data_IF_951842664901
#
_entry.id   IF_951842664901
#
_cell.length_a   1.000
_cell.length_b   1.000
_cell.length_c   1.000
_cell.angle_alpha   90.00
_cell.angle_beta   90.00
_cell.angle_gamma   90.00
#
_symmetry.space_group_name_H-M   'P 1'
#
loop_
_entity.id
_entity.type
_entity.pdbx_description
1 polymer ?
#
# COMPACT_ATOMS: atom_id res chain seq x y z
N UNK A 1 3.43 -21.69 -41.87
CA UNK A 1 2.96 -22.44 -40.99
C UNK A 1 3.19 -22.12 -39.83
N UNK A 2 4.13 -22.52 -39.40
CA UNK A 2 5.06 -22.25 -37.90
C UNK A 2 4.79 -20.63 -37.60
N UNK A 3 5.32 -19.69 -38.36
CA UNK A 3 4.78 -18.45 -38.22
C UNK A 3 3.52 -17.52 -37.69
N UNK A 4 2.68 -18.18 -38.22
CA UNK A 4 1.29 -18.12 -38.18
C UNK A 4 0.68 -18.48 -36.91
N UNK A 5 1.22 -19.64 -36.84
CA UNK A 5 0.79 -20.54 -35.27
C UNK A 5 1.37 -20.07 -33.85
N UNK A 6 2.61 -19.65 -34.39
CA UNK A 6 3.45 -18.78 -33.03
C UNK A 6 2.75 -17.12 -32.82
N UNK A 7 2.32 -16.44 -33.75
CA UNK A 7 1.36 -15.58 -33.60
C UNK A 7 0.12 -14.85 -33.07
N UNK A 8 -0.58 -16.63 -33.32
CA UNK A 8 -1.59 -16.92 -32.75
C UNK A 8 -1.56 -17.14 -31.50
N UNK A 9 -0.84 -18.08 -31.15
CA UNK A 9 -0.35 -18.22 -29.84
C UNK A 9 -0.23 -17.14 -28.93
N UNK A 10 0.52 -15.87 -29.45
CA UNK A 10 0.92 -14.83 -28.80
C UNK A 10 -0.08 -14.06 -28.91
N UNK A 11 -1.05 -13.80 -29.59
CA UNK A 11 -2.47 -13.07 -29.80
C UNK A 11 -3.12 -13.80 -28.56
N UNK A 12 -3.46 -14.92 -28.60
CA UNK A 12 -4.36 -15.51 -27.76
C UNK A 12 -4.04 -15.14 -26.55
N UNK A 13 -2.33 -15.79 -25.95
CA UNK A 13 -2.40 -15.10 -24.40
C UNK A 13 -2.04 -13.82 -24.36
N UNK A 14 -2.16 -12.70 -25.34
CA UNK A 14 -2.16 -11.09 -25.22
C UNK A 14 -3.81 -11.03 -24.32
N UNK A 15 -4.93 -11.24 -25.04
CA UNK A 15 -6.42 -11.39 -25.14
C UNK A 15 -6.30 -12.01 -23.42
N UNK A 16 -5.67 -13.46 -23.39
CA UNK A 16 -6.26 -13.89 -22.20
C UNK A 16 -5.81 -13.14 -20.98
N UNK A 17 -3.78 -12.71 -21.22
CA UNK A 17 -3.74 -11.48 -20.39
C UNK A 17 -4.55 -10.67 -19.56
N UNK A 18 -5.19 -9.95 -20.20
CA UNK A 18 -5.37 -8.45 -20.80
C UNK A 18 -6.64 -8.65 -20.45
N UNK A 19 -7.69 -9.75 -20.16
CA UNK A 19 -9.04 -9.93 -19.82
C UNK A 19 -8.83 -10.18 -18.25
N UNK A 20 -7.93 -10.92 -17.53
CA UNK A 20 -7.58 -11.28 -16.47
C UNK A 20 -6.83 -10.04 -15.50
N UNK A 21 -6.63 -9.15 -16.21
CA UNK A 21 -5.74 -8.19 -15.37
C UNK A 21 -7.23 -7.14 -14.69
N UNK A 22 -7.86 -7.18 -15.64
CA UNK A 22 -8.71 -5.98 -14.81
C UNK A 22 -9.57 -7.04 -13.80
N UNK A 23 -10.13 -8.32 -13.56
CA UNK A 23 -10.88 -8.33 -12.18
C UNK A 23 -9.30 -8.44 -11.20
N UNK A 24 -7.88 -8.70 -11.27
CA UNK A 24 -7.80 -8.56 -10.21
C UNK A 24 -7.40 -6.65 -10.20
N UNK A 25 -7.48 -5.65 -10.88
CA UNK A 25 -7.39 -4.27 -10.60
C UNK A 25 -8.72 -3.91 -10.21
N UNK A 26 -9.47 -4.64 -10.84
CA UNK A 26 -10.93 -4.16 -9.62
C UNK A 26 -11.04 -4.53 -8.03
N UNK A 27 -10.33 -5.92 -7.77
CA UNK A 27 -10.12 -6.47 -6.57
C UNK A 27 -9.19 -5.32 -5.82
N UNK A 28 -8.49 -4.69 -6.73
CA UNK A 28 -7.25 -4.01 -6.03
C UNK A 28 -7.77 -2.77 -5.36
N UNK A 29 -8.76 -2.35 -6.38
CA UNK A 29 -9.13 -0.83 -6.23
C UNK A 29 -10.15 -0.99 -5.25
N UNK A 30 -10.58 -2.50 -4.70
CA UNK A 30 -11.49 -2.21 -4.03
C UNK A 30 -10.70 -2.16 -2.62
N UNK A 31 -10.03 -2.94 -2.68
CA UNK A 31 -9.09 -3.19 -1.52
C UNK A 31 -8.35 -1.96 -1.13
N UNK A 32 -7.88 -1.29 -1.67
CA UNK A 32 -7.43 0.02 -1.05
C UNK A 32 -8.00 1.06 -0.59
N UNK A 33 -9.42 1.31 -2.01
CA UNK A 33 -10.35 1.53 -0.74
C UNK A 33 -11.02 1.15 0.67
N UNK A 34 -10.86 0.34 0.89
CA UNK A 34 -10.82 0.13 1.89
C UNK A 34 -10.26 -0.05 3.30
N UNK A 35 -9.06 0.51 2.81
CA UNK A 35 -8.02 0.38 3.59
C UNK A 35 -8.06 1.18 3.87
N UNK A 36 -8.02 2.25 2.72
CA UNK A 36 -7.97 4.31 3.19
C UNK A 36 -9.01 4.31 3.69
N UNK A 37 -10.37 3.72 4.00
CA UNK A 37 -11.50 3.91 5.02
C UNK A 37 -11.29 3.71 6.29
N UNK A 38 -10.92 2.66 6.27
CA UNK A 38 -10.45 1.84 7.99
C UNK A 38 -9.20 2.02 8.65
N UNK A 39 -8.34 3.38 8.06
CA UNK A 39 -6.90 3.39 9.30
C UNK A 39 -7.79 4.53 10.00
N UNK A 40 -6.93 4.09 11.24
CA UNK A 40 -7.42 5.17 12.38
C UNK A 40 -6.87 6.66 12.00
N UNK A 41 -7.27 7.21 13.05
CA UNK A 41 -6.74 8.89 12.56
C UNK A 41 -5.34 8.84 13.65
N UNK A 42 -4.92 8.01 14.36
CA UNK A 42 -3.12 7.66 14.48
C UNK A 42 -2.34 7.11 13.68
N UNK A 43 -2.73 6.61 12.62
CA UNK A 43 -2.72 6.08 11.53
C UNK A 43 -2.24 4.29 11.18
N UNK A 44 -2.73 3.84 12.89
CA UNK A 44 -2.73 2.47 12.86
C UNK A 44 -4.04 1.72 11.44
N UNK A 45 -3.95 0.88 11.27
CA UNK A 45 -4.62 -0.36 11.22
C UNK A 45 -5.16 -1.30 12.12
N UNK A 46 -6.46 -1.63 12.63
CA UNK A 46 -6.21 -2.49 13.85
C UNK A 46 -6.90 -3.41 13.09
N UNK A 47 -6.16 -4.92 13.91
CA UNK A 47 -6.35 -6.59 13.80
C UNK A 47 -7.32 -6.67 15.17
N UNK A 48 -6.78 -8.02 15.55
CA UNK A 48 -7.21 -8.60 16.67
C UNK A 48 -6.04 -7.98 17.75
N UNK A 49 -6.47 -7.52 19.20
CA UNK A 49 -5.70 -6.81 19.46
C UNK A 49 -4.21 -7.29 19.89
N UNK A 50 -3.19 -6.60 20.17
CA UNK A 50 -1.80 -7.24 19.76
C UNK A 50 -0.97 -7.48 18.51
N UNK A 51 -2.13 -7.25 17.59
CA UNK A 51 -1.39 -7.66 15.99
C UNK A 51 -1.31 -6.05 15.27
N UNK A 52 -1.59 -4.95 16.11
CA UNK A 52 -1.79 -4.02 14.81
C UNK A 52 -0.44 -3.43 14.56
N UNK A 53 0.62 -3.85 15.00
CA UNK A 53 1.66 -3.60 14.08
C UNK A 53 2.36 -4.37 13.07
N UNK A 54 1.25 -5.87 12.97
CA UNK A 54 1.49 -6.31 12.10
C UNK A 54 0.44 -6.04 10.62
N UNK A 55 -0.55 -5.40 11.41
CA UNK A 55 -1.39 -4.96 10.08
C UNK A 55 -1.05 -3.73 10.04
N UNK A 56 -0.58 -3.04 10.28
CA UNK A 56 -0.40 -1.61 9.85
C UNK A 56 1.04 -2.03 8.93
N UNK A 57 2.03 -2.90 9.41
CA UNK A 57 2.98 -2.93 8.51
C UNK A 57 2.69 -3.77 7.31
N UNK A 58 1.61 -4.64 7.36
CA UNK A 58 1.24 -5.02 5.89
C UNK A 58 0.41 -4.18 5.07
N UNK A 59 -0.65 -2.92 5.73
CA UNK A 59 -0.80 -2.35 4.85
C UNK A 59 -0.10 -1.32 4.54
N UNK A 60 1.09 -1.00 4.99
CA UNK A 60 2.13 0.25 4.29
C UNK A 60 2.53 -1.23 3.20
N UNK A 61 2.87 -2.04 3.38
CA UNK A 61 3.05 -2.90 2.34
C UNK A 61 2.22 -3.09 0.92
N UNK A 62 1.24 -2.77 1.83
CA UNK A 62 -0.28 -3.01 0.32
C UNK A 62 0.00 -2.08 -0.39
N UNK A 63 0.05 -0.70 0.30
CA UNK A 63 -0.09 0.57 -0.27
C UNK A 63 1.25 1.17 -0.92
N UNK A 64 2.58 0.20 -0.71
CA UNK A 64 3.60 0.54 -1.56
C UNK A 64 3.59 -0.33 -2.54
N UNK A 65 2.79 -1.39 -2.79
CA UNK A 65 3.26 -2.69 -3.45
C UNK A 65 2.06 -1.75 -5.01
N UNK A 66 0.94 -1.04 -4.68
CA UNK A 66 0.44 -0.30 -5.36
C UNK A 66 0.57 0.95 -5.78
N UNK A 67 1.74 1.34 -5.40
CA UNK A 67 2.97 2.90 -5.64
C UNK A 67 2.00 3.89 -5.06
N UNK A 68 0.91 3.47 -3.92
CA UNK A 68 0.27 4.33 -3.28
C UNK A 68 1.41 4.90 -2.41
N UNK A 69 2.52 5.65 -2.49
CA UNK A 69 3.87 6.02 -1.66
C UNK A 69 4.14 7.42 -1.22
N UNK A 70 3.50 8.34 -1.97
CA UNK A 70 2.89 9.70 -1.59
C UNK A 70 2.04 10.10 -0.61
N UNK A 71 0.57 9.04 -0.46
CA UNK A 71 -0.55 9.43 0.33
C UNK A 71 -0.54 9.13 1.26
N UNK A 72 -1.41 10.37 1.91
CA UNK A 72 -1.67 10.33 3.40
C UNK A 72 -1.66 9.08 3.96
N UNK A 73 -2.46 8.17 3.80
CA UNK A 73 -2.58 6.78 4.49
C UNK A 73 -1.39 6.59 4.89
N UNK A 74 -0.43 5.92 3.74
CA UNK A 74 1.01 5.42 3.50
C UNK A 74 1.82 6.35 4.20
N UNK A 75 1.70 7.32 4.44
CA UNK A 75 2.64 8.31 5.50
C UNK A 75 2.40 8.62 7.24
N UNK A 76 1.15 8.29 7.25
CA UNK A 76 0.43 8.15 8.68
C UNK A 76 0.70 6.42 9.14
N UNK A 77 0.66 5.21 8.84
CA UNK A 77 1.02 4.21 8.61
C UNK A 77 2.83 4.07 8.61
N UNK A 78 3.69 4.82 7.87
CA UNK A 78 4.79 4.78 8.67
C UNK A 78 5.40 5.64 9.51
N UNK A 79 4.44 6.74 9.72
CA UNK A 79 4.73 6.93 11.23
C UNK A 79 4.42 6.44 12.57
N UNK A 80 3.12 5.71 11.93
CA UNK A 80 2.90 5.24 13.69
C UNK A 80 4.11 4.13 13.84
N UNK A 81 4.25 3.21 12.61
CA UNK A 81 5.52 2.57 12.92
C UNK A 81 6.28 3.00 13.46
N UNK A 82 7.05 3.81 12.99
CA UNK A 82 8.11 4.33 13.89
C UNK A 82 7.92 4.80 15.16
N UNK A 83 7.05 5.02 15.50
CA UNK A 83 6.63 5.73 16.98
C UNK A 83 6.02 4.19 17.80
N UNK A 84 6.21 3.16 17.04
CA UNK A 84 5.59 1.71 18.21
C UNK A 84 6.39 0.47 18.26
N UNK A 85 6.70 0.49 19.65
CA UNK A 85 7.45 -1.02 19.53
C UNK A 85 6.83 -2.01 19.44
N UNK A 86 7.41 -3.35 18.86
CA UNK A 86 7.22 -4.21 18.25
C UNK A 86 7.17 -5.61 19.42
N UNK A 87 6.36 -6.34 19.56
CA UNK A 87 6.57 -7.01 20.85
C UNK A 87 6.86 -8.92 20.49
N UNK A 88 7.15 -9.13 19.30
CA UNK A 88 7.68 -10.43 18.66
C UNK A 88 8.07 -10.65 17.53
N UNK A 89 8.80 -11.74 17.46
CA UNK A 89 9.62 -11.95 16.24
C UNK A 89 9.36 -10.65 14.91
N UNK A 90 7.95 -11.78 14.57
CA UNK A 90 7.46 -11.50 13.72
C UNK A 90 6.80 -10.35 13.53
N UNK A 91 5.95 -9.45 14.29
CA UNK A 91 5.48 -7.94 14.25
C UNK A 91 6.87 -7.19 14.18
N UNK A 92 8.43 -7.89 14.61
CA UNK A 92 9.74 -6.62 14.70
C UNK A 92 10.37 -7.22 13.16
N UNK A 93 10.06 -7.86 12.49
CA UNK A 93 10.68 -8.24 11.23
C UNK A 93 9.75 -7.43 10.50
N UNK A 94 8.54 -7.61 10.53
CA UNK A 94 7.72 -6.97 9.27
C UNK A 94 7.44 -5.24 9.82
N UNK A 95 7.38 -5.11 10.55
CA UNK A 95 7.74 -3.52 11.18
C UNK A 95 9.51 -3.24 10.19
N UNK A 96 10.40 -3.74 10.68
CA UNK A 96 11.78 -3.57 10.09
C UNK A 96 11.39 -3.56 8.18
N UNK A 97 10.89 -4.32 7.37
CA UNK A 97 10.59 -4.61 6.16
C UNK A 97 9.92 -3.56 5.17
N UNK A 98 9.09 -3.00 6.23
CA UNK A 98 7.64 -1.77 6.14
C UNK A 98 9.04 -0.56 6.30
N UNK A 99 9.52 -0.47 7.65
CA UNK A 99 10.11 0.68 7.31
C UNK A 99 11.49 1.02 6.59
N UNK A 100 11.98 -0.12 6.54
CA UNK A 100 12.86 -0.42 5.35
C UNK A 100 12.41 -0.31 4.06
N UNK A 101 11.45 0.01 3.30
CA UNK A 101 10.82 -0.10 2.27
C UNK A 101 10.36 1.45 1.83
N UNK A 102 10.06 2.01 3.34
CA UNK A 102 9.65 3.23 3.29
C UNK A 102 10.98 4.46 3.30
N UNK A 103 12.17 3.98 3.32
CA UNK A 103 13.74 4.63 3.26
C UNK A 103 13.96 5.06 4.77
N UNK A 104 13.05 4.81 5.95
CA UNK A 104 13.90 4.82 7.17
C UNK A 104 14.94 4.33 7.78
N UNK A 105 15.18 5.29 8.74
CA UNK A 105 16.33 3.99 9.32
C UNK A 105 15.76 3.08 10.51
N UNK A 106 16.63 1.92 10.12
CA UNK A 106 16.11 0.78 10.95
C UNK A 106 17.06 0.26 11.49
N UNK A 107 18.21 0.36 11.57
CA UNK A 107 19.34 0.27 12.13
C UNK A 107 19.38 -0.15 13.75
N UNK A 108 18.54 0.48 14.63
CA UNK A 108 18.20 -0.09 16.25
C UNK A 108 17.33 -1.37 16.41
N UNK A 109 16.52 -1.41 15.24
CA UNK A 109 15.36 -2.50 15.02
C UNK A 109 15.57 -3.74 14.87
N UNK A 110 16.92 -3.63 13.53
CA UNK A 110 17.68 -4.66 13.19
C UNK A 110 18.81 -5.25 14.15
N UNK A 111 19.24 -4.33 14.59
CA UNK A 111 20.03 -4.41 16.34
C UNK A 111 19.66 -5.14 17.13
N UNK A 112 18.24 -5.17 17.43
CA UNK A 112 17.41 -5.62 18.77
C UNK A 112 16.93 -6.65 17.69
N UNK A 113 16.79 -6.81 16.59
CA UNK A 113 15.91 -8.38 16.21
C UNK A 113 17.54 -9.25 16.03
N UNK A 114 18.72 -8.76 15.84
CA UNK A 114 19.81 -9.80 15.74
C UNK A 114 20.50 -10.19 17.28
N UNK A 115 20.05 -9.26 17.61
CA UNK A 115 19.85 -9.51 19.49
C UNK A 115 19.19 -10.42 19.87
N UNK A 116 17.56 -10.26 19.68
CA UNK A 116 16.51 -11.54 20.08
C UNK A 116 16.59 -13.03 19.77
N UNK A 117 18.06 -13.24 18.50
CA UNK A 117 18.20 -14.41 17.97
C UNK A 117 18.57 -15.58 19.38
N UNK A 118 18.37 -16.61 18.98
CA UNK A 118 19.03 -17.97 20.00
C UNK A 118 20.77 -18.00 19.84
N UNK A 119 21.07 -17.78 20.77
CA UNK A 119 23.03 -17.81 20.63
C UNK A 119 23.12 -18.97 20.22
N UNK A 120 22.48 -20.31 20.31
CA UNK A 120 22.92 -21.31 20.43
C UNK A 120 22.73 -21.94 18.84
N UNK A 121 21.59 -21.53 18.34
CA UNK A 121 21.30 -22.15 17.41
C UNK A 121 21.36 -20.88 16.04
N UNK A 122 21.80 -19.92 16.48
CA UNK A 122 21.75 -18.50 15.97
C UNK A 122 20.36 -18.10 14.81
N UNK A 123 18.84 -18.66 15.22
CA UNK A 123 17.51 -18.64 14.68
C UNK A 123 17.02 -18.01 15.57
N UNK A 124 15.59 -17.75 15.42
CA UNK A 124 14.68 -17.32 16.05
C UNK A 124 13.68 -17.67 16.25
N UNK A 125 12.71 -18.12 17.65
CA UNK A 125 11.87 -17.61 17.77
C UNK A 125 10.51 -16.63 18.27
N UNK A 126 9.40 -17.48 18.64
CA UNK A 126 8.31 -15.99 18.61
C UNK A 126 8.74 -14.61 19.48
N UNK A 127 9.48 -14.88 20.23
CA UNK A 127 10.22 -13.80 21.13
C UNK A 127 11.80 -14.09 21.16
N UNK A 128 11.79 -12.75 21.95
CA UNK A 128 13.65 -12.34 22.62
C UNK A 128 13.85 -14.26 22.92
N UNK A 129 15.07 -14.75 22.28
CA UNK A 129 15.79 -15.71 22.38
C UNK A 129 15.31 -16.84 22.96
N UNK A 130 13.61 -17.15 22.66
CA UNK A 130 13.19 -18.07 22.50
C UNK A 130 14.03 -19.37 21.60
N UNK A 131 13.22 -20.70 21.56
CA UNK A 131 14.08 -21.50 20.84
C UNK A 131 13.16 -21.53 19.45
N UNK A 132 14.44 -21.76 18.11
CA UNK A 132 13.82 -20.94 16.71
C UNK A 132 12.77 -21.87 16.59
N UNK A 133 12.10 -21.27 15.90
CA UNK A 133 10.66 -21.45 14.83
C UNK A 133 11.33 -21.51 13.29
N UNK A 134 10.74 -21.94 12.30
CA UNK A 134 10.60 -22.00 11.16
C UNK A 134 10.40 -20.37 10.79
N UNK A 135 9.25 -20.45 10.71
CA UNK A 135 8.59 -18.98 10.22
C UNK A 135 8.93 -17.74 10.76
N UNK A 136 9.56 -17.68 12.02
CA UNK A 136 10.00 -16.47 12.40
C UNK A 136 11.32 -16.31 12.25
N UNK A 137 12.19 -17.74 11.90
CA UNK A 137 13.95 -17.08 11.56
C UNK A 137 13.51 -16.83 9.93
N UNK A 138 12.43 -17.69 9.44
CA UNK A 138 12.77 -17.05 7.78
C UNK A 138 12.33 -15.70 8.15
N UNK A 139 11.10 -15.12 8.52
CA UNK A 139 10.79 -13.34 8.59
C UNK A 139 12.09 -12.55 9.43
N UNK A 140 12.76 -12.95 10.29
CA UNK A 140 13.84 -12.14 10.77
C UNK A 140 15.01 -12.31 9.46
N UNK A 141 15.52 -13.36 9.06
CA UNK A 141 16.27 -13.52 8.16
C UNK A 141 15.63 -12.21 6.39
N UNK A 142 14.48 -12.45 6.67
CA UNK A 142 14.21 -11.28 5.58
C UNK A 142 14.05 -10.27 5.71
N UNK A 143 13.82 -9.75 7.05
CA UNK A 143 13.87 -8.62 7.80
C UNK A 143 15.81 -7.64 7.22
N UNK A 144 16.43 -8.44 8.08
CA UNK A 144 17.52 -8.23 7.51
C UNK A 144 18.09 -8.07 6.05
N UNK A 145 17.96 -8.84 5.26
CA UNK A 145 17.96 -8.88 4.63
C UNK A 145 17.74 -7.69 3.47
N UNK A 146 16.12 -6.99 3.68
CA UNK A 146 15.13 -6.02 3.41
C UNK A 146 16.30 -4.34 3.86
N UNK A 147 16.87 -4.22 4.74
CA UNK A 147 17.59 -3.26 5.13
C UNK A 147 18.91 -3.35 4.34
N UNK A 148 19.64 -3.96 3.89
CA UNK A 148 21.21 -3.87 3.11
C UNK A 148 21.90 -3.86 4.41
N UNK A 149 21.18 -4.62 5.88
CA UNK A 149 22.16 -4.98 6.53
C UNK A 149 23.03 -5.82 6.35
N UNK A 150 24.66 -6.34 6.32
CA UNK A 150 25.35 -7.25 6.37
C UNK A 150 25.01 -8.03 7.57
N UNK A 151 25.00 -9.21 6.91
CA UNK A 151 24.81 -10.42 8.68
C UNK A 151 25.65 -11.52 8.46
N UNK A 152 26.50 -11.17 9.43
CA UNK A 152 27.83 -12.37 9.36
C UNK A 152 27.27 -13.93 9.19
N UNK A 153 26.33 -14.29 10.15
CA UNK A 153 25.61 -15.38 10.93
C UNK A 153 24.81 -16.07 9.62
N UNK A 154 24.36 -15.05 8.61
CA UNK A 154 23.33 -15.45 7.71
C UNK A 154 23.40 -17.07 7.40
N UNK A 155 24.71 -17.47 7.23
CA UNK A 155 24.65 -18.95 6.54
C UNK A 155 23.85 -19.92 7.79
N UNK A 156 23.91 -19.53 9.06
CA UNK A 156 23.54 -20.36 10.14
C UNK A 156 22.05 -20.32 10.26
N UNK A 157 21.27 -18.73 9.92
CA UNK A 157 20.21 -19.35 9.57
C UNK A 157 19.27 -19.88 8.69
N UNK A 158 20.42 -19.74 7.46
CA UNK A 158 19.62 -20.40 6.35
C UNK A 158 19.96 -21.87 6.81
N UNK A 159 21.15 -22.38 7.03
CA UNK A 159 21.36 -24.22 7.94
C UNK A 159 20.45 -24.26 8.75
N UNK A 160 19.77 -23.80 9.51
CA UNK A 160 18.96 -23.73 10.29
C UNK A 160 17.23 -24.64 9.68
N UNK A 161 17.27 -23.68 8.42
CA UNK A 161 16.14 -23.73 7.48
C UNK A 161 16.25 -25.00 6.67
N UNK A 162 17.39 -25.27 6.23
CA UNK A 162 17.41 -26.56 4.79
C UNK A 162 17.68 -27.46 5.60
N UNK A 163 18.55 -27.37 6.87
CA UNK A 163 19.03 -28.58 7.09
C UNK A 163 18.10 -29.37 8.36
N UNK A 164 16.67 -28.80 8.02
CA UNK A 164 15.70 -29.82 8.91
C UNK A 164 14.46 -29.51 7.68
N UNK A 165 14.12 -29.39 6.77
CA UNK A 165 13.31 -29.96 5.91
C UNK A 165 13.00 -31.17 6.36
N UNK A 166 11.49 -31.15 6.24
CA UNK A 166 10.93 -32.87 6.30
C UNK A 166 10.87 -33.77 5.06
N UNK A 167 11.51 -34.81 4.98
CA UNK A 167 11.45 -35.77 3.95
C UNK A 167 10.25 -35.77 3.00
N UNK A 168 9.22 -35.41 2.99
CA UNK A 168 7.97 -34.66 2.14
C UNK A 168 8.22 -33.43 1.55
N UNK A 169 9.34 -32.41 1.69
CA UNK A 169 9.88 -31.64 1.28
C UNK A 169 8.96 -30.40 2.19
N UNK A 170 8.07 -30.75 3.01
CA UNK A 170 7.68 -29.38 4.12
C UNK A 170 8.51 -28.65 4.88
N UNK A 171 7.93 -28.06 5.47
CA UNK A 171 8.54 -27.56 7.30
C UNK A 171 7.34 -27.43 8.28
N UNK A 172 7.88 -28.14 9.45
CA UNK A 172 6.50 -27.93 10.51
C UNK A 172 6.34 -26.42 10.91
N UNK A 173 6.29 -26.21 12.16
CA UNK A 173 6.69 -24.67 12.86
C UNK A 173 7.56 -24.72 14.04
N UNK A 174 7.96 -25.96 14.23
CA UNK A 174 9.19 -25.90 14.98
C UNK A 174 10.13 -27.22 14.97
N UNK A 175 11.00 -27.61 15.31
CA UNK A 175 11.76 -28.63 15.22
C UNK A 175 11.51 -29.35 16.46
N UNK A 176 11.03 -30.76 16.79
CA UNK A 176 10.68 -32.06 17.51
C UNK A 176 11.59 -32.16 18.13
N UNK A 177 11.50 -32.42 19.15
CA UNK A 177 13.07 -32.89 20.47
C UNK A 177 12.95 -34.96 20.20
N UNK A 178 12.23 -35.48 19.64
CA UNK A 178 11.79 -37.09 18.85
C UNK A 178 11.45 -36.75 17.69
N UNK A 179 12.11 -37.04 16.60
CA UNK A 179 11.03 -36.76 15.27
C UNK A 179 10.53 -35.24 15.40
N UNK A 180 10.76 -35.69 13.87
CA UNK A 180 10.35 -33.94 13.05
C UNK A 180 8.97 -34.37 12.71
N UNK A 181 8.01 -32.82 13.28
CA UNK A 181 6.49 -32.64 13.53
C UNK A 181 6.19 -32.93 11.83
N UNK A 182 4.69 -33.04 11.50
CA UNK A 182 4.23 -32.89 10.07
C UNK A 182 4.61 -31.51 9.59
N UNK A 183 4.80 -31.67 8.31
CA UNK A 183 5.26 -29.92 7.62
C UNK A 183 3.37 -29.21 7.65
N UNK A 184 3.40 -28.20 7.58
CA UNK A 184 2.75 -26.96 8.04
C UNK A 184 3.29 -25.79 6.69
N UNK A 185 1.27 -25.35 5.83
CA UNK A 185 1.63 -24.82 5.06
C UNK A 185 2.55 -23.16 5.23
N UNK A 186 1.84 -22.33 6.60
CA UNK A 186 2.27 -21.25 6.57
C UNK A 186 4.04 -21.64 7.20
N UNK A 187 4.86 -22.08 7.50
CA UNK A 187 5.85 -22.37 7.78
C UNK A 187 6.82 -22.57 6.27
N UNK A 188 6.07 -23.55 5.57
CA UNK A 188 6.75 -23.81 4.68
C UNK A 188 6.53 -22.90 3.51
N UNK A 189 5.52 -21.96 3.36
CA UNK A 189 5.54 -20.75 2.59
C UNK A 189 6.48 -19.30 2.95
N UNK A 190 6.63 -19.14 4.17
CA UNK A 190 7.80 -18.11 4.78
C UNK A 190 8.90 -19.16 4.29
N UNK A 191 9.21 -19.78 4.22
CA UNK A 191 10.71 -20.76 4.25
C UNK A 191 11.00 -20.07 2.88
N UNK A 192 10.05 -20.68 2.14
CA UNK A 192 10.39 -20.90 0.28
C UNK A 192 10.46 -18.98 0.06
N UNK A 193 9.60 -18.10 0.64
CA UNK A 193 9.76 -16.88 -0.04
C UNK A 193 11.30 -16.95 0.52
N UNK A 194 11.61 -16.90 1.68
CA UNK A 194 13.20 -16.46 2.41
C UNK A 194 14.57 -17.02 1.44
N UNK A 195 14.26 -18.88 1.18
CA UNK A 195 15.29 -19.30 0.41
C UNK A 195 15.67 -18.80 -1.34
N UNK A 196 14.35 -18.53 -1.77
CA UNK A 196 14.29 -17.99 -2.75
C UNK A 196 14.71 -16.54 -2.78
N UNK A 197 14.86 -15.87 -1.94
CA UNK A 197 15.53 -14.75 -1.67
C UNK A 197 17.21 -14.83 -1.85
N UNK A 198 17.26 -15.81 -1.06
CA UNK A 198 18.96 -16.27 -1.15
C UNK A 198 19.48 -17.31 -1.84
N UNK A 199 18.57 -18.12 -3.01
CA UNK A 199 19.31 -18.60 -3.81
C UNK A 199 20.66 -18.47 -4.70
N UNK A 200 20.44 -16.83 -4.67
CA UNK A 200 21.85 -16.34 -5.31
C UNK A 200 23.10 -16.49 -4.61
N UNK A 201 22.98 -16.48 -3.48
CA UNK A 201 24.07 -16.86 -2.77
C UNK A 201 24.36 -18.19 -1.86
N UNK A 202 23.10 -18.83 -1.20
CA UNK A 202 23.39 -20.35 -0.88
C UNK A 202 22.61 -21.34 -1.85
N UNK A 203 23.38 -22.63 -1.99
CA UNK A 203 22.38 -23.29 -2.88
C UNK A 203 21.59 -24.66 -2.39
N UNK A 204 20.30 -23.33 -2.44
CA UNK A 204 19.06 -23.71 -1.99
C UNK A 204 17.96 -24.32 -2.81
N UNK A 205 18.03 -24.28 -4.21
CA UNK A 205 17.52 -24.69 -4.99
C UNK A 205 16.44 -26.02 -5.15
N UNK A 206 17.44 -27.19 -4.50
CA UNK A 206 16.86 -28.66 -4.20
C UNK A 206 15.89 -28.65 -3.06
N UNK A 207 16.24 -27.52 -2.36
CA UNK A 207 15.10 -27.22 -1.09
C UNK A 207 13.77 -26.64 -1.61
N UNK A 208 14.13 -25.70 -2.22
CA UNK A 208 12.82 -24.88 -2.64
C UNK A 208 11.65 -25.87 -3.69
N UNK A 209 12.80 -26.60 -4.76
CA UNK A 209 12.03 -27.42 -5.81
C UNK A 209 11.39 -28.69 -5.12
N UNK A 210 11.73 -29.39 -3.63
CA UNK A 210 10.54 -30.10 -2.72
C UNK A 210 9.95 -29.47 -2.15
N UNK A 211 10.01 -28.28 -2.07
CA UNK A 211 8.80 -27.65 -0.94
C UNK A 211 7.79 -26.63 -1.83
N UNK A 212 7.98 -26.79 -2.81
CA UNK A 212 6.97 -26.23 -3.63
C UNK A 212 6.07 -27.48 -4.42
N UNK A 213 7.01 -28.28 -4.20
CA UNK A 213 6.25 -30.02 -4.90
C UNK A 213 5.39 -30.01 -3.32
N UNK A 214 5.52 -30.71 -2.68
CA UNK A 214 4.50 -30.40 -1.65
C UNK A 214 4.03 -29.40 -1.22
N UNK A 215 3.97 -28.26 -1.40
CA UNK A 215 3.16 -27.13 -1.40
C UNK A 215 1.44 -27.55 -2.41
N UNK A 216 2.03 -27.32 -3.72
CA UNK A 216 1.21 -28.09 -4.62
C UNK A 216 0.61 -28.60 -4.34
N UNK A 217 1.44 -29.56 -3.58
CA UNK A 217 0.35 -31.29 -2.98
C UNK A 217 -0.44 -31.13 -2.03
N UNK A 218 -0.45 -29.85 -1.91
CA UNK A 218 -1.71 -29.02 -0.41
C UNK A 218 -2.86 -28.55 -1.14
N UNK A 219 -2.89 -28.27 -2.38
CA UNK A 219 -3.84 -27.34 -2.84
C UNK A 219 -4.72 -28.17 -3.16
N UNK A 220 -6.32 -27.30 -2.35
CA UNK A 220 -7.71 -27.82 -2.72
C UNK A 220 -8.52 -27.73 -4.12
N UNK A 221 -9.23 -28.38 -3.96
CA UNK A 221 -10.22 -28.63 -5.36
C UNK A 221 -10.72 -27.13 -5.95
N UNK A 222 -11.00 -26.78 -4.72
CA UNK A 222 -11.28 -24.89 -5.28
C UNK A 222 -10.24 -23.99 -4.92
N UNK A 223 -8.78 -24.59 -5.56
CA UNK A 223 -7.79 -23.50 -5.52
C UNK A 223 -6.97 -22.80 -3.98
N UNK A 224 -7.98 -22.83 -3.13
CA UNK A 224 -7.14 -22.73 -1.73
C UNK A 224 -5.92 -23.45 -1.27
N UNK A 225 -5.23 -23.26 -0.19
CA UNK A 225 -4.68 -23.84 0.54
C UNK A 225 -4.87 -23.72 2.06
N UNK A 226 -4.61 -24.88 2.74
CA UNK A 226 -4.93 -24.62 4.18
C UNK A 226 -5.68 -25.91 5.00
N UNK A 227 -6.26 -25.81 6.76
CA UNK A 227 -7.22 -26.29 6.74
C UNK A 227 -8.59 -26.35 6.57
N UNK A 228 -9.24 -27.47 6.53
CA UNK A 228 -10.49 -27.66 5.82
C UNK A 228 -10.79 -28.40 4.38
N UNK A 229 -11.98 -28.11 4.04
CA UNK A 229 -11.71 -28.56 2.49
C UNK A 229 -11.79 -27.90 1.57
N UNK A 230 -12.12 -26.37 1.77
CA UNK A 230 -11.61 -25.30 1.03
C UNK A 230 -10.14 -24.48 1.07
N UNK A 231 -9.54 -24.84 2.21
CA UNK A 231 -8.84 -23.66 2.34
C UNK A 231 -8.53 -22.47 3.24
N UNK A 232 -7.89 -21.71 3.86
CA UNK A 232 -7.84 -20.29 4.55
C UNK A 232 -7.52 -19.43 4.08
N UNK A 233 -8.04 -18.64 3.99
CA UNK A 233 -7.31 -17.00 3.24
C UNK A 233 -5.79 -17.04 3.71
N UNK A 234 -5.36 -17.11 4.77
CA UNK A 234 -3.72 -16.63 5.07
C UNK A 234 -2.92 -17.85 4.81
N UNK A 235 -3.38 -18.77 4.75
CA UNK A 235 -2.58 -19.93 3.98
C UNK A 235 -2.30 -19.78 2.74
N UNK A 236 -3.52 -19.46 2.23
CA UNK A 236 -3.78 -19.21 0.81
C UNK A 236 -2.80 -18.24 0.42
N UNK A 237 -3.26 -17.21 0.86
CA UNK A 237 -2.11 -15.71 0.36
C UNK A 237 -0.90 -16.12 0.54
N UNK A 238 -0.52 -16.94 1.44
CA UNK A 238 1.16 -16.94 1.71
C UNK A 238 1.60 -18.11 0.84
N UNK A 239 0.95 -19.24 0.31
CA UNK A 239 0.95 -20.00 -0.30
C UNK A 239 0.93 -19.58 -2.04
N UNK A 240 0.46 -18.81 -2.28
CA UNK A 240 0.14 -17.68 -3.14
C UNK A 240 1.53 -17.04 -3.53
N UNK A 241 2.16 -16.11 -2.31
CA UNK A 241 3.54 -15.83 -2.77
C UNK A 241 4.20 -16.36 -2.66
N UNK A 242 4.32 -17.22 -1.94
CA UNK A 242 5.61 -18.56 -2.20
C UNK A 242 6.13 -18.75 -3.96
N UNK A 243 4.34 -19.74 -3.96
CA UNK A 243 4.69 -20.07 -5.81
C UNK A 243 4.69 -19.25 -6.48
N UNK A 244 4.27 -17.81 -6.85
CA UNK A 244 4.85 -16.81 -7.80
C UNK A 244 6.54 -16.39 -7.39
N UNK A 245 6.91 -16.72 -6.42
CA UNK A 245 7.98 -16.03 -6.04
C UNK A 245 9.04 -16.91 -6.65
N UNK A 246 8.71 -18.17 -6.89
CA UNK A 246 9.57 -18.59 -7.71
C UNK A 246 9.22 -19.92 -9.00
N UNK A 247 7.60 -19.35 -9.51
CA UNK A 247 7.04 -19.74 -10.43
C UNK A 247 6.61 -19.14 -11.38
N UNK A 248 6.61 -17.57 -10.84
CA UNK A 248 5.99 -16.15 -11.54
C UNK A 248 4.03 -16.79 -11.65
N UNK A 249 3.74 -15.71 -12.18
CA UNK A 249 2.03 -15.76 -11.73
C UNK A 249 1.64 -16.21 -13.21
N UNK A 250 1.97 -17.02 -13.86
CA UNK A 250 1.24 -18.14 -14.69
C UNK A 250 1.28 -19.63 -14.49
N UNK A 251 1.53 -19.50 -13.34
CA UNK A 251 2.26 -21.19 -12.94
C UNK A 251 0.43 -21.67 -12.47
N UNK A 252 0.08 -22.68 -12.83
CA UNK A 252 -1.66 -23.51 -12.58
C UNK A 252 -2.27 -23.18 -11.02
N UNK A 253 -1.38 -23.46 -10.30
CA UNK A 253 -1.23 -23.69 -8.59
C UNK A 253 -1.64 -22.14 -8.34
N UNK A 254 -0.70 -20.87 -8.53
CA UNK A 254 -0.44 -19.47 -7.98
C UNK A 254 -1.53 -19.22 -9.08
N UNK A 255 -1.95 -19.32 -9.95
CA UNK A 255 -3.18 -18.71 -10.88
C UNK A 255 -4.65 -19.67 -10.00
N UNK A 256 -4.90 -20.80 -9.68
CA UNK A 256 -6.05 -21.45 -8.66
C UNK A 256 -6.14 -20.77 -7.32
N UNK A 257 -4.95 -20.22 -6.86
CA UNK A 257 -4.77 -19.83 -5.34
C UNK A 257 -4.99 -18.28 -5.47
N UNK A 258 -5.17 -17.22 -6.44
CA UNK A 258 -5.52 -16.01 -6.41
C UNK A 258 -6.87 -16.50 -7.31
N UNK A 259 -7.51 -17.93 -8.12
CA UNK A 259 -9.12 -17.17 -8.44
C UNK A 259 -9.37 -17.37 -6.86
N UNK A 260 -8.99 -18.45 -6.17
CA UNK A 260 -9.88 -18.08 -4.98
C UNK A 260 -9.89 -17.01 -4.11
N UNK A 261 -8.79 -16.32 -3.84
CA UNK A 261 -8.23 -15.05 -3.31
C UNK A 261 -9.19 -14.42 -4.05
N UNK A 262 -9.84 -13.94 -5.07
CA UNK A 262 -10.43 -13.28 -5.10
C UNK A 262 -11.99 -13.21 -5.18
N UNK A 263 -11.90 -14.60 -5.41
CA UNK A 263 -13.50 -15.26 -5.16
C UNK A 263 -13.90 -15.14 -3.48
N UNK A 264 -12.70 -14.98 -2.40
CA UNK A 264 -13.08 -14.22 -1.37
C UNK A 264 -13.29 -12.78 -0.56
N UNK A 265 -13.31 -11.91 -1.60
CA UNK A 265 -13.49 -10.57 -1.55
C UNK A 265 -14.45 -10.34 -1.18
N UNK A 266 -15.34 -9.49 -0.17
CA UNK A 266 -16.35 -8.99 0.29
C UNK A 266 -16.81 -7.70 -0.92
N UNK A 267 -18.20 -7.40 -0.39
CA UNK A 267 -18.44 -6.37 -1.24
C UNK A 267 -17.91 -5.30 -1.55
N UNK A 268 -17.32 -4.56 0.26
CA UNK A 268 -17.01 -2.99 0.45
C UNK A 268 -15.25 -3.59 0.28
N UNK A 269 -14.85 -4.74 -0.40
CA UNK A 269 -13.48 -4.83 -0.91
C UNK A 269 -12.27 -5.62 0.42
N UNK A 270 -12.86 -5.87 1.72
CA UNK A 270 -12.18 -6.57 2.48
C UNK A 270 -12.35 -7.72 2.19
N UNK A 271 -10.79 -8.76 2.90
CA UNK A 271 -11.14 -10.16 2.94
C UNK A 271 -11.18 -10.72 4.15
N UNK A 272 -10.65 -9.91 5.16
CA UNK A 272 -10.22 -10.19 6.86
C UNK A 272 -11.68 -10.55 7.70
N UNK A 273 -13.11 -10.06 7.29
CA UNK A 273 -14.45 -10.04 7.96
C UNK A 273 -14.15 -8.49 8.90
N UNK A 274 -13.89 -7.96 8.45
CA UNK A 274 -12.87 -6.58 9.26
C UNK A 274 -11.70 -6.94 9.74
N UNK A 275 -11.17 -7.98 9.96
CA UNK A 275 -9.61 -8.46 9.97
C UNK A 275 -8.66 -7.55 9.54
N UNK A 276 -8.39 -6.33 9.22
CA UNK A 276 -7.41 -5.73 8.65
C UNK A 276 -5.90 -6.35 8.13
N UNK A 277 -5.71 -7.34 9.12
CA UNK A 277 -3.97 -8.57 8.70
C UNK A 277 -4.47 -9.26 8.10
N UNK A 278 -5.36 -9.83 7.97
CA UNK A 278 -5.68 -10.65 6.54
C UNK A 278 -5.79 -10.07 5.38
N UNK A 279 -6.64 -8.61 5.55
CA UNK A 279 -6.73 -7.83 4.35
C UNK A 279 -5.81 -7.33 3.49
N UNK A 280 -4.80 -6.95 4.56
CA UNK A 280 -3.37 -6.39 3.99
C UNK A 280 -2.87 -7.21 3.20
N UNK A 281 -2.67 -8.62 3.93
CA UNK A 281 -1.69 -9.22 3.73
C UNK A 281 -2.13 -10.04 2.30
N UNK A 282 -3.59 -10.20 1.92
CA UNK A 282 -3.83 -10.39 0.75
C UNK A 282 -3.76 -9.91 -0.31
N UNK A 283 -4.20 -8.24 -0.11
CA UNK A 283 -3.88 -7.08 -1.14
C UNK A 283 -2.65 -6.81 -1.55
N UNK A 284 -1.62 -6.98 -0.15
CA UNK A 284 -0.02 -6.72 -0.70
C UNK A 284 0.94 -8.34 -1.48
N UNK A 285 0.11 -9.54 -1.14
CA UNK A 285 -0.19 -10.63 -2.64
C UNK A 285 -0.32 -10.32 -3.43
N UNK A 286 -1.01 -9.49 -3.45
CA UNK A 286 -1.54 -9.75 -5.28
C UNK A 286 -0.71 -9.00 -6.43
N UNK A 287 -0.43 -9.44 -7.72
CA UNK A 287 0.19 -8.96 -8.39
C UNK A 287 -0.01 -7.36 -8.74
N UNK A 288 0.47 -6.30 -8.54
CA UNK A 288 0.92 -5.73 -8.51
C UNK A 288 1.19 -4.86 -9.69
N UNK A 289 0.28 -4.20 -10.41
CA UNK A 289 0.29 -3.26 -11.70
C UNK A 289 0.36 -1.92 -10.60
N UNK A 290 1.22 -0.66 -11.47
CA UNK A 290 1.13 0.20 -10.49
C UNK A 290 -0.07 1.08 -11.90
N UNK A 291 -0.84 1.73 -11.04
CA UNK A 291 -2.07 2.17 -11.07
C UNK A 291 -1.74 3.52 -11.31
N UNK A 292 -2.18 4.01 -12.24
CA UNK A 292 -2.14 5.74 -12.83
C UNK A 292 -2.76 6.57 -11.29
N UNK A 293 -2.38 7.31 -11.24
CA UNK A 293 -2.86 9.13 -10.09
C UNK A 293 -1.91 10.21 -11.29
N UNK A 294 -3.14 10.67 -11.33
CA UNK A 294 -3.37 11.65 -12.68
C UNK A 294 -2.80 13.01 -11.81
N UNK A 295 -3.19 13.18 -10.47
CA UNK A 295 -3.17 14.63 -9.84
C UNK A 295 -1.93 14.88 -8.97
N UNK A 296 -1.43 13.12 -8.30
CA UNK A 296 -0.50 12.92 -7.18
C UNK A 296 -0.73 13.34 -6.05
N UNK A 297 -1.71 13.27 -5.86
CA UNK A 297 -2.01 13.29 -4.18
C UNK A 297 -1.95 11.66 -3.63
N UNK A 298 -1.15 11.06 -4.37
CA UNK A 298 -1.15 9.76 -3.23
C UNK A 298 -2.55 8.61 -3.92
N UNK A 299 -3.41 8.98 -4.26
CA UNK A 299 -4.89 8.36 -4.50
C UNK A 299 -4.43 7.56 -5.82
N UNK A 300 -4.65 6.28 -6.55
CA UNK A 300 -4.78 6.22 -7.67
C UNK A 300 -6.03 6.51 -8.09
N UNK A 301 -6.59 6.90 -9.76
CA UNK A 301 -7.47 7.29 -10.23
C UNK A 301 -8.70 6.40 -9.98
N UNK A 302 -8.07 5.07 -10.16
CA UNK A 302 -9.35 4.02 -10.18
C UNK A 302 -10.26 4.34 -8.54
N UNK A 303 -9.56 4.35 -7.75
CA UNK A 303 -10.10 4.13 -6.44
C UNK A 303 -10.91 5.32 -5.97
N UNK A 304 -10.60 6.53 -6.91
CA UNK A 304 -11.14 7.63 -6.75
C UNK A 304 -12.53 7.88 -7.65
N UNK A 305 -13.57 7.01 -7.71
CA UNK A 305 -14.95 6.84 -7.77
C UNK A 305 -16.01 7.58 -6.84
N UNK A 306 -17.23 7.83 -6.92
CA UNK A 306 -18.19 7.88 -6.78
C UNK A 306 -18.64 6.76 -5.92
N UNK A 307 -18.28 5.36 -6.54
CA UNK A 307 -18.61 4.17 -5.84
C UNK A 307 -17.59 3.58 -4.78
N UNK A 308 -16.69 4.20 -4.92
CA UNK A 308 -15.54 3.84 -3.66
C UNK A 308 -15.02 4.73 -2.65
N UNK A 309 -14.43 5.48 -3.16
CA UNK A 309 -14.10 6.76 -2.40
C UNK A 309 -15.35 8.60 -2.18
N UNK A 310 -15.68 8.55 -3.39
CA UNK A 310 -16.26 9.77 -3.35
C UNK A 310 -15.58 11.20 -3.92
N UNK A 311 -14.12 11.00 -4.38
CA UNK A 311 -12.95 11.69 -4.35
C UNK A 311 -12.85 11.85 -6.36
N UNK A 312 -12.13 12.52 -6.68
CA UNK A 312 -12.10 13.36 -8.24
C UNK A 312 -10.66 12.82 -8.59
N UNK A 313 -10.45 11.93 -9.47
CA UNK A 313 -8.99 11.76 -9.98
C UNK A 313 -8.25 12.64 -10.67
N UNK A 314 -8.87 14.54 -10.78
CA UNK A 314 -8.10 15.54 -11.09
C UNK A 314 -7.95 16.54 -10.30
N UNK A 315 -8.25 16.24 -8.78
CA UNK A 315 -8.45 17.02 -7.81
C UNK A 315 -7.74 16.51 -6.67
N UNK A 316 -6.75 17.01 -6.64
CA UNK A 316 -5.60 16.88 -4.84
C UNK A 316 -6.47 16.78 -3.93
N UNK A 317 -7.37 15.52 -3.74
CA UNK A 317 -8.33 15.50 -2.47
C UNK A 317 -8.08 14.76 -1.70
N UNK A 318 -7.67 13.46 -1.71
CA UNK A 318 -6.97 12.65 -1.20
C UNK A 318 -6.71 13.04 0.64
N UNK A 319 -6.08 14.06 0.62
CA UNK A 319 -6.10 14.61 1.97
C UNK A 319 -7.25 14.73 2.59
N UNK A 320 -8.32 14.73 2.36
CA UNK A 320 -9.71 15.33 2.54
C UNK A 320 -10.29 14.02 3.28
N UNK A 321 -9.93 12.85 2.92
CA UNK A 321 -10.63 11.73 3.55
C UNK A 321 -10.05 11.67 5.03
N UNK A 322 -10.61 12.48 5.95
CA UNK A 322 -10.96 11.53 7.13
C UNK A 322 -12.05 11.45 8.00
N UNK A 323 -12.38 10.66 8.42
CA UNK A 323 -12.97 10.08 9.89
C UNK A 323 -12.19 8.95 10.41
N UNK A 324 -10.68 9.39 11.04
CA UNK A 324 -10.35 8.34 12.28
C UNK A 324 -10.90 8.95 13.78
N UNK A 325 -11.24 8.28 14.33
CA UNK A 325 -12.13 8.71 15.22
C UNK A 325 -11.27 9.22 16.66
N UNK A 326 -10.50 9.94 16.35
CA UNK A 326 -9.98 11.29 16.81
C UNK A 326 -9.18 10.80 18.68
N UNK A 327 -8.16 10.13 18.55
CA UNK A 327 -7.67 9.89 19.64
C UNK A 327 -6.41 9.07 19.19
N UNK A 328 -5.21 10.47 19.86
CA UNK A 328 -3.80 10.36 20.00
C UNK A 328 -3.57 10.03 21.12
N UNK A 329 -2.65 8.91 21.68
CA UNK A 329 -1.88 9.07 22.85
C UNK A 329 -0.33 10.25 22.84
N UNK A 330 0.25 10.38 23.91
CA UNK A 330 0.87 11.60 24.85
C UNK A 330 2.24 11.29 23.82
N UNK A 331 3.12 11.82 22.95
CA UNK A 331 4.60 11.81 22.73
C UNK A 331 4.52 11.78 20.95
N UNK A 332 3.72 12.11 20.02
CA UNK A 332 3.84 12.36 18.90
C UNK A 332 4.31 14.11 19.08
N UNK A 333 4.73 14.12 18.58
CA UNK A 333 5.04 15.37 17.68
C UNK A 333 5.40 15.91 16.75
N UNK A 334 4.73 16.21 15.65
CA UNK A 334 3.54 16.94 15.84
C UNK A 334 2.26 16.47 14.49
N UNK A 335 1.15 16.86 15.24
CA UNK A 335 -0.01 16.57 14.33
C UNK A 335 0.06 18.33 12.79
N UNK A 336 0.04 17.85 11.49
CA UNK A 336 0.65 18.39 10.34
C UNK A 336 -1.24 19.01 10.18
N UNK A 337 -1.33 20.14 9.86
CA UNK A 337 -2.47 21.10 8.96
C UNK A 337 -2.10 21.77 8.10
N UNK A 338 -2.32 21.33 6.86
CA UNK A 338 -1.88 21.69 5.38
C UNK A 338 -2.82 22.55 4.83
N UNK A 339 -2.47 23.97 4.29
CA UNK A 339 -3.86 24.94 4.00
C UNK A 339 -3.41 25.45 3.11
N UNK A 340 -4.27 25.93 1.78
CA UNK A 340 -4.17 26.63 0.48
C UNK A 340 -4.49 27.61 0.69
N UNK A 341 -4.16 28.78 0.26
CA UNK A 341 -4.65 30.07 -0.32
C UNK A 341 -4.59 30.87 -1.38
N UNK A 342 -5.74 31.71 -1.87
CA UNK A 342 -4.95 32.27 -3.23
C UNK A 342 -4.36 34.02 -3.28
N UNK A 343 -3.21 34.11 -3.76
CA UNK A 343 -2.86 35.45 -3.21
C UNK A 343 -3.91 36.49 -3.85
N UNK A 344 -3.72 37.54 -3.08
CA UNK A 344 -4.56 38.63 -3.18
C UNK A 344 -6.56 37.91 -2.73
N UNK A 345 -6.67 37.34 -2.39
CA UNK A 345 -8.04 36.23 -2.26
C UNK A 345 -8.42 36.56 -0.74
N UNK A 346 -9.43 36.80 -0.13
CA UNK A 346 -10.34 36.84 0.81
C UNK A 346 -9.91 35.02 1.39
N UNK A 347 -9.69 34.78 2.67
CA UNK A 347 -9.10 33.54 3.17
C UNK A 347 -9.78 33.75 4.46
N UNK A 348 -10.48 32.60 4.84
CA UNK A 348 -10.62 32.03 5.96
C UNK A 348 -10.70 30.98 6.23
N UNK A 349 -9.76 30.17 7.31
CA UNK A 349 -9.97 28.73 7.81
C UNK A 349 -9.38 28.55 9.37
N UNK A 350 -10.31 27.87 10.15
CA UNK A 350 -10.36 27.60 11.15
C UNK A 350 -9.45 26.50 11.68
N UNK A 351 -8.59 26.46 12.58
CA UNK A 351 -7.61 25.06 13.01
C UNK A 351 -8.68 24.19 14.04
N UNK A 352 -8.30 23.33 13.94
CA UNK A 352 -9.02 22.06 14.66
C UNK A 352 -8.29 21.75 16.06
N UNK A 353 -9.10 22.02 17.78
CA UNK A 353 -8.67 21.55 18.98
C UNK A 353 -8.34 19.82 18.71
N UNK A 354 -7.51 19.66 18.72
CA UNK A 354 -7.00 17.68 19.19
C UNK A 354 -7.71 17.48 20.37
N UNK A 355 -8.78 17.65 20.94
CA UNK A 355 -8.81 17.73 22.12
C UNK A 355 -9.06 18.45 23.30
N UNK A 356 -9.13 18.18 24.92
CA UNK A 356 -9.11 19.03 26.03
C UNK A 356 -10.68 19.73 25.79
N UNK A 357 -10.80 20.32 27.36
CA UNK A 357 -12.47 21.16 27.36
C UNK A 357 -12.34 21.92 27.29
N UNK A 358 -13.46 22.76 26.44
CA UNK A 358 -13.32 24.26 26.01
C UNK A 358 -13.61 25.01 27.87
N UNK A 359 -12.92 26.43 27.52
CA UNK A 359 -12.66 27.03 26.41
C UNK A 359 -10.89 26.98 25.86
N UNK A 360 -10.81 27.05 24.50
CA UNK A 360 -9.71 26.72 24.08
C UNK A 360 -9.13 27.55 23.68
N UNK A 361 -7.51 28.33 23.72
CA UNK A 361 -6.37 29.46 23.61
C UNK A 361 -5.74 29.02 22.27
N UNK A 362 -5.65 29.78 21.29
CA UNK A 362 -4.59 29.48 20.14
C UNK A 362 -3.27 30.70 19.83
N UNK A 363 -2.29 29.99 19.92
CA UNK A 363 -0.94 30.70 19.87
C UNK A 363 -0.29 30.41 18.46
N UNK A 364 0.55 31.30 18.15
CA UNK A 364 1.68 30.61 17.24
C UNK A 364 2.68 30.78 18.19
N UNK A 365 3.59 29.63 18.20
CA UNK A 365 4.84 29.37 18.78
C UNK A 365 6.37 29.44 18.00
N UNK A 366 6.20 29.49 16.60
CA UNK A 366 7.26 29.22 15.85
C UNK A 366 6.84 29.10 14.15
N UNK A 367 7.48 30.10 13.67
CA UNK A 367 7.33 30.26 12.38
C UNK A 367 6.49 31.70 11.98
N UNK A 368 5.79 31.71 10.91
CA UNK A 368 5.16 32.88 10.52
C UNK A 368 3.79 32.61 9.54
N UNK A 369 2.54 33.03 9.48
CA UNK A 369 1.64 33.31 8.64
C UNK A 369 1.92 34.02 7.46
N UNK A 370 1.31 33.67 6.13
CA UNK A 370 1.47 34.69 5.03
C UNK A 370 1.42 35.60 5.56
N UNK A 371 2.61 36.73 4.86
CA UNK A 371 1.55 38.60 4.88
C UNK A 371 0.48 38.28 4.79
N UNK A 372 -0.18 39.24 5.83
CA UNK A 372 -1.96 39.77 5.29
C UNK A 372 -2.37 38.66 5.80
N UNK A 373 -2.36 37.36 6.41
CA UNK A 373 -2.97 36.63 7.22
C UNK A 373 -2.67 36.33 8.66
N UNK A 374 -3.71 36.47 9.62
CA UNK A 374 -3.95 36.58 11.20
C UNK A 374 -4.48 35.56 12.16
N UNK A 375 -4.36 34.94 13.17
CA UNK A 375 -4.95 33.81 13.92
C UNK A 375 -5.22 34.68 15.16
N UNK A 376 -7.14 34.29 15.10
CA UNK A 376 -7.87 34.46 16.07
C UNK A 376 -7.58 33.49 16.72
N UNK A 377 -7.22 34.30 17.98
CA UNK A 377 -6.28 33.43 19.33
C UNK A 377 -7.48 33.39 20.11
N UNK A 378 -8.78 33.35 20.41
CA UNK A 378 -9.75 32.39 20.70
C UNK A 378 -11.07 31.70 20.09
N UNK A 379 -10.71 31.81 18.58
CA UNK A 379 -11.53 30.85 17.64
C UNK A 379 -10.50 30.27 17.07
N UNK A 380 -9.50 29.88 17.07
CA UNK A 380 -8.84 29.07 16.48
C UNK A 380 -8.72 29.41 14.80
N UNK A 381 -9.13 30.58 14.44
CA UNK A 381 -9.58 30.96 13.08
C UNK A 381 -8.20 31.72 11.83
N UNK A 382 -7.63 31.42 11.37
CA UNK A 382 -6.50 31.83 10.36
C UNK A 382 -7.38 32.71 9.05
N UNK A 383 -7.08 33.91 9.20
CA UNK A 383 -8.51 34.72 8.61
C UNK A 383 -6.92 36.44 7.75
N UNK A 384 -7.87 36.49 6.96
CA UNK A 384 -6.72 37.85 5.98
C UNK A 384 -7.43 37.59 4.45
N UNK A 385 -5.61 38.72 3.49
CA UNK A 385 -5.49 38.46 2.42
C UNK A 385 -4.08 38.25 2.58
N UNK A 386 -3.90 36.90 2.05
CA UNK A 386 -2.30 36.75 1.77
C UNK A 386 -1.53 37.62 0.30
N UNK A 387 -0.37 38.53 0.88
CA UNK A 387 0.01 39.03 0.13
C UNK A 387 1.41 38.45 -0.77
N UNK A 388 1.96 37.50 -0.35
CA UNK A 388 3.32 36.98 -0.75
C UNK A 388 2.92 35.58 -1.26
N UNK A 389 3.26 34.83 -2.34
CA UNK A 389 3.30 33.48 -2.98
C UNK A 389 4.12 32.71 -2.26
N UNK A 390 4.38 31.54 -2.24
CA UNK A 390 4.95 30.51 -1.32
C UNK A 390 4.65 29.56 -0.31
N UNK A 391 5.36 28.86 0.12
CA UNK A 391 5.00 28.03 1.35
C UNK A 391 5.57 28.48 2.37
N UNK A 392 4.41 28.65 3.49
CA UNK A 392 4.54 29.79 4.85
C UNK A 392 4.40 27.82 6.20
N UNK A 393 5.40 27.85 6.68
CA UNK A 393 5.29 26.97 8.08
C UNK A 393 5.32 27.71 9.28
N UNK A 394 4.41 27.56 10.23
CA UNK A 394 4.47 27.36 11.49
C UNK A 394 4.13 26.52 12.15
N UNK A 395 4.29 26.38 13.70
CA UNK A 395 3.87 25.82 14.86
C UNK A 395 2.51 26.89 15.43
N UNK A 396 1.67 25.92 15.40
CA UNK A 396 0.82 26.98 16.41
C UNK A 396 0.36 25.56 18.12
N UNK A 397 0.22 26.78 19.12
CA UNK A 397 -0.25 25.73 20.34
C UNK A 397 -2.00 25.71 20.71
N UNK A 398 -2.49 24.94 20.86
CA UNK A 398 -4.10 25.00 21.39
C UNK A 398 -3.60 24.42 22.76
N UNK A 399 -4.18 25.90 23.96
CA UNK A 399 -4.27 25.19 25.12
C UNK A 399 -5.80 24.97 25.71
N UNK A 400 -6.36 24.03 26.28
CA UNK A 400 -7.43 23.83 27.26
C UNK A 400 -6.78 24.33 28.89
N UNK A 401 -8.05 24.18 29.55
CA UNK A 401 -7.95 24.25 30.99
C UNK A 401 -6.87 22.76 31.20
N UNK A 402 -6.96 21.72 30.84
CA UNK A 402 -6.71 20.34 30.99
C UNK A 402 -5.14 19.86 30.19
N UNK A 403 -5.38 20.16 28.88
CA UNK A 403 -4.15 19.89 27.83
C UNK A 403 -3.38 20.95 27.36
N UNK A 404 -2.60 20.91 26.91
CA UNK A 404 -1.83 21.82 25.81
C UNK A 404 -1.36 20.86 24.98
N UNK A 405 -1.79 20.75 23.22
CA UNK A 405 -1.11 20.12 21.84
C UNK A 405 -0.47 21.45 21.12
N UNK A 406 0.72 21.26 20.43
CA UNK A 406 1.47 21.67 19.57
C UNK A 406 0.86 21.05 17.95
N UNK A 407 0.81 21.50 17.02
CA UNK A 407 0.39 21.22 15.69
C UNK A 407 1.44 22.08 14.63
N UNK A 408 1.83 21.59 14.08
CA UNK A 408 2.71 22.18 12.58
C UNK A 408 1.26 22.60 12.01
N UNK A 409 2.18 23.80 10.91
CA UNK A 409 0.72 23.97 10.20
C UNK A 409 1.99 24.76 9.01
N UNK A 410 1.54 24.70 7.42
CA UNK A 410 1.57 24.84 6.24
C UNK A 410 0.56 25.66 6.09
N UNK A 411 0.98 26.73 5.48
CA UNK A 411 0.30 27.48 4.23
C UNK A 411 1.19 27.60 2.93
N UNK A 412 0.18 27.12 1.79
CA UNK A 412 0.80 27.40 0.50
C UNK A 412 -0.46 28.23 0.20
N UNK A 413 0.76 29.51 -0.18
CA UNK A 413 -0.10 30.92 -1.25
C UNK A 413 0.14 30.32 -3.15
N UNK A 414 -1.19 30.23 -3.14
CA UNK A 414 -0.69 30.07 -4.86
C UNK A 414 -1.30 31.46 -5.89
N UNK A 415 -0.68 31.13 -6.84
CA UNK A 415 -1.25 32.51 -7.56
C UNK A 415 -2.92 32.16 -8.26
N UNK A 416 -3.61 33.16 -8.13
CA UNK A 416 -5.03 32.60 -8.79
C UNK A 416 -4.52 32.21 -10.35
N UNK A 417 -5.38 31.94 -10.85
CA UNK A 417 -5.92 30.74 -12.16
C UNK A 417 -5.99 31.62 -13.27
N UNK A 418 -5.57 31.83 -13.83
CA UNK A 418 -5.69 32.70 -14.86
C UNK A 418 -7.05 32.73 -15.64
N UNK A 419 -8.35 33.33 -15.08
CA UNK A 419 -9.36 33.58 -16.08
C UNK A 419 -8.58 33.53 -17.61
N UNK A 420 -9.05 32.73 -18.51
CA UNK A 420 -8.65 32.57 -19.62
C UNK A 420 -9.89 33.65 -19.96
N UNK A 421 -9.42 34.99 -20.79
CA UNK A 421 -10.64 35.67 -21.22
C UNK A 421 -10.83 34.99 -22.53
N UNK A 422 -12.55 35.32 -22.97
CA UNK A 422 -13.16 34.79 -23.93
C UNK A 422 -12.32 35.70 -25.54
N UNK A 423 -11.48 36.35 -25.22
CA UNK A 423 -10.80 36.91 -26.59
C UNK A 423 -9.69 35.72 -26.80
N UNK A 424 -8.83 35.07 -26.13
CA UNK A 424 -7.97 33.60 -25.93
C UNK A 424 -8.07 32.92 -26.51
N UNK A 425 -9.75 32.66 -26.87
CA UNK A 425 -9.96 31.42 -27.70
C UNK A 425 -9.93 32.02 -29.24
N UNK A 426 -8.94 31.20 -29.85
CA UNK A 426 -8.89 31.91 -31.16
C UNK A 426 -10.15 31.26 -32.22
N UNK A 427 -10.76 32.16 -32.25
CA UNK A 427 -11.90 31.92 -33.49
C UNK A 427 -11.22 32.04 -34.84
N UNK A 428 -12.02 31.05 -35.57
CA UNK A 428 -11.55 30.99 -36.89
C UNK A 428 -11.73 32.35 -37.58
N UNK A 429 -10.54 32.94 -38.50
CA UNK A 429 -11.08 33.86 -39.28
C UNK A 429 -12.27 33.66 -40.03
N UNK A 430 -13.00 35.39 -40.60
CA UNK A 430 -14.37 34.84 -41.28
C UNK A 430 -13.72 33.77 -42.51
N UNK A 431 -12.70 34.49 -43.11
CA UNK A 431 -12.37 32.75 -44.53
C UNK A 431 -12.14 31.61 -44.24
N UNK A 432 -11.58 31.72 -42.76
CA UNK A 432 -11.57 30.21 -42.25
C UNK A 432 -13.29 29.07 -42.20
N UNK A 433 -13.79 30.42 -41.86
CA UNK A 433 -15.71 30.01 -41.74
C UNK A 433 -16.36 29.69 -42.90
N UNK A 434 -15.91 30.34 -44.25
CA UNK A 434 -16.00 30.40 -45.68
C UNK A 434 -15.84 28.91 -45.75
N UNK A 435 -14.29 29.15 -45.40
CA UNK A 435 -13.48 27.40 -46.28
C UNK A 435 -14.48 26.53 -45.78
N UNK A 436 -14.34 26.23 -44.37
CA UNK A 436 -15.53 24.72 -43.98
C UNK A 436 -16.49 24.68 -44.62
N UNK A 437 -17.19 26.07 -44.43
CA UNK A 437 -18.50 25.75 -45.26
C UNK A 437 -18.64 25.33 -46.52
N UNK A 438 -17.68 25.88 -47.17
CA UNK A 438 -17.69 25.67 -48.65
C UNK A 438 -17.30 23.88 -48.85
N UNK A 439 -16.17 23.89 -48.10
CA UNK A 439 -15.76 21.91 -47.55
C UNK A 439 -16.65 21.36 -47.13
N UNK A 440 -18.06 21.87 -46.59
CA UNK A 440 -19.04 20.94 -46.02
C UNK A 440 -20.22 20.94 -47.19
N UNK A 441 -20.37 21.99 -47.81
CA UNK A 441 -21.26 21.90 -49.47
C UNK A 441 -20.30 20.99 -50.58
N UNK A 442 -19.16 21.08 -50.73
CA UNK A 442 -18.48 20.65 -51.62
C UNK A 442 -18.61 18.63 -51.04
N UNK A 443 -18.30 18.47 -49.91
CA UNK A 443 -18.15 17.05 -49.16
C UNK A 443 -20.26 16.71 -49.33
N UNK A 444 -20.71 17.27 -48.95
CA UNK A 444 -22.33 17.12 -49.41
C UNK A 444 -22.61 16.55 -50.81
N UNK A 445 -21.83 17.44 -51.71
CA UNK A 445 -22.73 17.36 -53.29
C UNK A 445 -21.76 16.09 -53.85
N UNK A 446 -20.92 15.67 -53.19
CA UNK A 446 -19.93 14.61 -53.60
C UNK A 446 -20.77 13.58 -53.42
N UNK A 447 -20.94 13.30 -51.72
CA UNK A 447 -21.88 12.61 -51.32
C UNK A 447 -23.03 12.36 -52.24
N UNK A 448 -24.00 13.20 -52.33
CA UNK A 448 -25.05 13.19 -53.82
C UNK A 448 -24.76 12.58 -55.07
N UNK A 449 -23.77 13.09 -55.42
CA UNK A 449 -23.25 12.82 -56.93
C UNK A 449 -22.79 10.78 -56.75
N UNK A 450 -22.55 10.50 -55.72
CA UNK A 450 -22.13 9.12 -55.63
C UNK A 450 -23.95 8.19 -55.26
N UNK A 451 -24.51 8.62 -54.80
CA UNK A 451 -25.87 8.46 -54.34
C UNK A 451 -26.82 8.63 -55.90
N UNK A 452 -26.67 9.37 -56.85
CA UNK A 452 -26.91 9.24 -57.90
C UNK A 452 -26.61 8.21 -58.90
N UNK A 453 -25.44 7.85 -58.96
CA UNK A 453 -24.28 6.89 -59.48
C UNK A 453 -24.53 5.43 -59.17
N UNK A 454 -25.27 5.21 -58.05
CA UNK A 454 -25.11 3.71 -57.57
C UNK A 454 -26.86 3.64 -58.36
N UNK A 455 -27.59 4.08 -59.05
CA UNK A 455 -28.82 4.29 -59.44
C UNK A 455 -29.52 4.60 -60.76
N UNK A 456 -28.32 3.52 -61.88
CA UNK A 456 -28.36 3.72 -63.13
C UNK A 456 -28.19 2.24 -63.38
#
# INVERSE_FOLDING_TARGET
MNRLITNLLAVAFFFAAAGRAAPIDEARLKGLAWLIQHQHGDGRWESVPGLEVAATAAAVEALANAGVTQGEAYAKGVAWLQNHPASSTDTLARQIMALARAGRDTSALVSRLIAWRNDATKSWGAYDHFSGSFPDTALAMDAIQATGTTYADAGFGIGFIVNRQNTDGGWPYVKGDIGMPPSKIIPTAHNLITLNRYKTVYAVQSYINSGIAWLKAQQKAGGGFGEGSTGTLLETALAYRALVAELGTNDAAALNAQTYLLGQQQADGDWGGHDALLTNLTLAGLPATTLADTDHDGLPDGVETSALLGTHPGVPDGRGLAQGNGQSVIGVNEPSVLLQAILHQPYAASLTAGGGTPPHTWTLTAGKLPDGLNLNTATGQISGTPTSLGAFNFIYRVASSDTQVYTTGRIEVVSPVAEVADSDIPTLPEWGMILMSLLLIATMAHLDRRKSRDLR
#
